data_IF_706165238229
#
_entry.id   IF_706165238229
#
_cell.length_a   1.000
_cell.length_b   1.000
_cell.length_c   1.000
_cell.angle_alpha   90.00
_cell.angle_beta   90.00
_cell.angle_gamma   90.00
#
_symmetry.space_group_name_H-M   'P 1'
#
loop_
_entity.id
_entity.type
_entity.pdbx_description
1 polymer ?
#
# COMPACT_ATOMS: atom_id res chain seq x y z
N UNK A 1 -67.58 48.24 9.53
CA UNK A 1 -67.30 46.88 9.37
C UNK A 1 -65.57 46.33 8.94
N UNK A 2 -65.05 46.22 9.39
CA UNK A 2 -64.27 45.49 9.03
C UNK A 2 -63.75 44.02 9.85
N UNK A 3 -64.10 42.91 9.96
CA UNK A 3 -64.06 41.85 10.55
C UNK A 3 -62.37 40.87 10.50
N UNK A 4 -61.59 41.12 11.62
CA UNK A 4 -60.29 40.10 11.54
C UNK A 4 -60.88 38.65 11.62
N UNK A 5 -60.14 37.76 10.42
CA UNK A 5 -59.98 36.78 10.39
C UNK A 5 -58.66 36.65 11.48
N UNK A 6 -59.07 35.46 12.28
CA UNK A 6 -58.18 35.01 12.89
C UNK A 6 -57.88 33.21 12.46
N UNK A 7 -56.60 32.77 12.00
CA UNK A 7 -56.33 31.39 11.85
C UNK A 7 -56.69 31.06 12.97
N UNK A 8 -57.07 29.93 12.99
CA UNK A 8 -57.30 28.93 14.04
C UNK A 8 -56.25 27.50 13.36
N UNK A 9 -54.96 27.17 13.82
CA UNK A 9 -54.60 26.16 13.60
C UNK A 9 -55.38 25.11 14.07
N UNK A 10 -55.74 24.10 13.05
CA UNK A 10 -56.19 22.66 12.84
C UNK A 10 -54.53 21.66 12.92
N UNK A 11 -53.97 20.86 13.89
CA UNK A 11 -53.37 20.18 13.88
C UNK A 11 -53.94 18.93 13.57
N UNK A 12 -53.87 18.46 11.90
CA UNK A 12 -54.02 17.07 11.62
C UNK A 12 -53.29 16.49 11.71
N UNK A 13 -53.56 15.33 13.11
CA UNK A 13 -52.80 14.38 13.36
C UNK A 13 -52.39 13.21 12.33
N UNK A 14 -51.91 12.97 11.22
CA UNK A 14 -51.69 12.02 10.47
C UNK A 14 -51.28 10.83 11.00
N UNK A 15 -52.41 9.92 11.06
CA UNK A 15 -51.52 8.76 11.77
C UNK A 15 -50.95 7.52 10.44
N UNK A 16 -49.73 7.47 11.13
CA UNK A 16 -49.00 7.05 10.34
C UNK A 16 -48.28 5.36 10.67
N UNK A 17 -49.33 4.62 10.39
CA UNK A 17 -49.41 3.03 10.89
C UNK A 17 -49.87 2.64 9.56
N UNK A 18 -49.55 1.68 8.55
CA UNK A 18 -49.71 1.11 7.38
C UNK A 18 -48.93 0.77 6.06
N UNK A 19 -48.11 1.97 5.67
CA UNK A 19 -47.17 2.26 4.53
C UNK A 19 -45.98 2.45 4.62
N UNK A 20 -45.49 1.87 5.70
CA UNK A 20 -44.22 1.74 5.63
C UNK A 20 -43.77 0.51 5.10
N UNK A 21 -44.13 -0.91 5.26
CA UNK A 21 -43.65 -2.22 4.87
C UNK A 21 -43.94 -2.23 3.37
N UNK A 22 -44.89 -1.84 2.88
CA UNK A 22 -44.88 -2.04 1.30
C UNK A 22 -44.06 -0.84 0.83
N UNK A 23 -43.49 0.27 0.75
CA UNK A 23 -42.62 1.15 0.81
C UNK A 23 -41.14 -0.34 0.30
N UNK A 24 -40.89 -0.88 1.55
CA UNK A 24 -39.54 -1.62 2.09
C UNK A 24 -39.65 -2.90 1.78
N UNK A 25 -40.42 -3.59 0.61
CA UNK A 25 -40.72 -4.68 0.30
C UNK A 25 -40.25 -4.91 -1.46
N UNK A 26 -40.50 -3.50 -2.40
CA UNK A 26 -40.43 -2.90 -3.50
C UNK A 26 -38.93 -2.83 -3.77
N UNK A 27 -37.78 -2.84 -3.09
CA UNK A 27 -36.10 -2.37 -3.59
C UNK A 27 -35.78 -3.96 -3.75
N UNK A 28 -35.02 -4.12 -4.92
CA UNK A 28 -34.33 -4.82 -5.22
C UNK A 28 -33.33 -5.69 -4.14
N UNK A 29 -33.58 -6.61 -3.86
CA UNK A 29 -32.65 -6.68 -2.50
C UNK A 29 -31.11 -6.85 -2.98
N UNK A 30 -30.35 -6.45 -2.14
CA UNK A 30 -29.00 -6.48 -1.93
C UNK A 30 -28.32 -8.22 -2.19
N UNK A 31 -27.34 -8.64 -3.00
CA UNK A 31 -26.97 -10.01 -2.99
C UNK A 31 -26.62 -10.60 -1.58
N UNK A 32 -27.37 -12.10 -1.33
CA UNK A 32 -27.08 -11.99 0.03
C UNK A 32 -25.71 -11.87 0.55
N UNK A 33 -25.04 -11.96 0.01
CA UNK A 33 -23.23 -11.72 0.88
C UNK A 33 -23.13 -10.15 0.83
N UNK A 34 -23.47 -9.36 0.20
CA UNK A 34 -23.70 -7.54 -0.12
C UNK A 34 -24.43 -7.74 1.44
N UNK A 35 -25.57 -8.66 2.10
CA UNK A 35 -26.71 -8.26 2.75
C UNK A 35 -25.91 -8.58 4.45
N UNK A 36 -25.60 -9.77 4.38
CA UNK A 36 -24.56 -10.58 5.37
C UNK A 36 -23.18 -9.64 6.06
N UNK A 37 -22.72 -8.79 4.51
CA UNK A 37 -21.65 -7.98 5.47
C UNK A 37 -21.69 -6.47 5.82
N UNK A 38 -23.52 -5.80 5.66
CA UNK A 38 -23.56 -5.18 6.22
C UNK A 38 -24.51 -4.87 7.44
N UNK A 39 -24.85 -6.71 7.55
CA UNK A 39 -25.29 -6.71 9.10
C UNK A 39 -24.19 -6.87 9.82
N UNK A 40 -22.52 -7.19 9.56
CA UNK A 40 -21.74 -7.32 10.33
C UNK A 40 -21.07 -5.87 10.37
N UNK A 41 -21.54 -5.09 9.40
CA UNK A 41 -21.10 -3.75 10.28
C UNK A 41 -21.69 -3.21 11.22
N UNK A 42 -22.91 -3.40 10.84
CA UNK A 42 -24.31 -2.88 11.73
C UNK A 42 -23.80 -3.45 13.41
N UNK A 43 -23.74 -4.72 13.47
CA UNK A 43 -23.51 -5.77 14.11
C UNK A 43 -22.55 -5.07 14.86
N UNK A 44 -21.10 -4.45 14.92
CA UNK A 44 -19.99 -4.41 15.24
C UNK A 44 -20.32 -3.01 15.47
N UNK A 45 -20.60 -2.05 15.40
CA UNK A 45 -20.67 -0.45 15.40
C UNK A 45 -22.14 -0.31 16.77
N UNK A 46 -23.08 -1.11 16.36
CA UNK A 46 -24.12 -0.81 17.45
C UNK A 46 -24.32 -1.64 18.29
N UNK A 47 -23.72 -2.99 18.59
CA UNK A 47 -24.25 -4.10 19.90
C UNK A 47 -22.64 -4.37 19.83
N UNK A 48 -21.52 -3.14 19.98
CA UNK A 48 -20.24 -3.55 20.19
C UNK A 48 -20.06 -3.60 21.88
N UNK A 49 -19.92 -5.30 22.41
CA UNK A 49 -19.96 -4.88 23.47
C UNK A 49 -18.63 -3.81 24.70
N UNK A 50 -17.80 -3.48 23.98
CA UNK A 50 -17.41 -2.69 24.25
C UNK A 50 -17.07 -1.36 24.10
N UNK A 51 -18.42 -0.97 23.81
CA UNK A 51 -19.31 0.58 23.75
C UNK A 51 -18.41 1.86 22.58
N UNK A 52 -17.24 1.10 22.47
CA UNK A 52 -16.62 2.18 20.77
C UNK A 52 -16.94 1.67 19.62
N UNK A 53 -17.82 0.81 19.50
CA UNK A 53 -18.01 0.77 17.72
C UNK A 53 -18.51 1.47 17.21
N UNK A 54 -19.19 2.84 17.39
CA UNK A 54 -19.52 3.88 16.80
C UNK A 54 -18.06 4.58 16.27
N UNK A 55 -16.77 4.51 16.91
CA UNK A 55 -15.67 5.28 16.67
C UNK A 55 -14.80 4.64 15.45
N UNK A 56 -15.34 3.18 15.66
CA UNK A 56 -14.40 2.57 14.60
C UNK A 56 -14.66 2.68 13.35
N UNK A 57 -13.64 3.13 12.39
CA UNK A 57 -14.16 2.80 10.81
C UNK A 57 -14.64 1.62 10.23
N UNK A 58 -15.52 1.34 10.14
CA UNK A 58 -16.55 0.19 9.57
C UNK A 58 -15.53 -0.88 8.45
N UNK A 59 -15.41 -2.06 8.77
CA UNK A 59 -14.81 -2.68 7.56
C UNK A 59 -15.33 -3.65 7.01
N UNK A 60 -14.47 -4.43 6.15
CA UNK A 60 -15.27 -5.45 4.78
C UNK A 60 -13.79 -6.49 4.69
N UNK A 61 -14.41 -7.50 4.87
CA UNK A 61 -13.14 -9.11 4.56
C UNK A 61 -13.57 -9.14 2.99
N UNK A 62 -12.55 -8.90 2.11
CA UNK A 62 -12.26 -9.61 1.10
C UNK A 62 -11.92 -10.94 1.21
N UNK A 63 -12.97 -11.88 0.53
CA UNK A 63 -12.76 -13.10 0.93
C UNK A 63 -11.87 -13.77 -0.30
N UNK A 64 -10.76 -14.16 -0.07
CA UNK A 64 -9.55 -15.15 -0.88
C UNK A 64 -9.40 -16.42 -1.23
N UNK A 65 -10.20 -17.16 -1.77
CA UNK A 65 -10.35 -18.27 -2.15
C UNK A 65 -8.92 -19.01 -2.90
N UNK A 66 -8.48 -20.40 -2.37
CA UNK A 66 -7.76 -21.11 -2.99
C UNK A 66 -8.15 -21.46 -4.32
N UNK A 67 -7.52 -21.40 -5.21
CA UNK A 67 -8.11 -22.29 -6.27
C UNK A 67 -7.26 -23.66 -6.53
N UNK A 68 -8.30 -24.40 -6.81
CA UNK A 68 -8.04 -26.10 -6.63
C UNK A 68 -7.02 -26.48 -7.86
N UNK A 69 -6.87 -25.31 -8.63
CA UNK A 69 -5.67 -25.66 -9.26
C UNK A 69 -5.02 -24.39 -9.92
N UNK A 70 -4.46 -23.94 -9.16
CA UNK A 70 -3.75 -22.51 -9.15
C UNK A 70 -2.40 -21.99 -10.29
N UNK A 71 -2.55 -21.13 -10.92
CA UNK A 71 -1.85 -20.92 -12.19
C UNK A 71 -0.79 -20.29 -11.80
N UNK A 72 0.29 -20.64 -12.55
CA UNK A 72 1.72 -19.92 -12.35
C UNK A 72 1.61 -18.17 -13.06
N UNK A 73 1.56 -17.27 -12.28
CA UNK A 73 1.80 -15.94 -12.86
C UNK A 73 3.18 -16.16 -14.13
N UNK A 74 2.56 -15.34 -15.27
CA UNK A 74 3.92 -15.20 -16.06
C UNK A 74 4.14 -13.87 -15.57
N UNK A 75 5.45 -13.17 -15.86
CA UNK A 75 5.98 -12.45 -16.02
C UNK A 75 5.45 -11.26 -16.41
N UNK A 76 4.84 -11.18 -17.83
CA UNK A 76 4.51 -10.39 -18.33
C UNK A 76 2.52 -10.06 -18.64
N UNK A 77 2.50 -10.63 -17.41
CA UNK A 77 1.20 -10.40 -17.47
C UNK A 77 0.67 -9.37 -17.29
N UNK A 78 -0.47 -8.47 -18.61
CA UNK A 78 -0.95 -7.53 -18.61
C UNK A 78 -2.13 -7.53 -17.52
N UNK A 79 -2.64 -6.63 -16.63
CA UNK A 79 -3.36 -6.53 -15.64
C UNK A 79 -4.45 -5.70 -15.43
N UNK A 80 -5.59 -5.67 -15.27
CA UNK A 80 -6.63 -4.50 -15.32
C UNK A 80 -6.58 -3.98 -13.84
N UNK A 81 -5.77 -4.40 -12.96
CA UNK A 81 -6.15 -3.97 -11.77
C UNK A 81 -4.38 -4.01 -10.73
N UNK A 82 -4.25 -3.35 -10.18
CA UNK A 82 -3.01 -3.40 -8.99
C UNK A 82 -3.13 -4.73 -8.39
N UNK A 83 -1.64 -5.60 -8.04
CA UNK A 83 -1.81 -6.36 -7.92
C UNK A 83 -1.52 -6.87 -6.08
N UNK A 84 -1.80 -7.72 -4.90
CA UNK A 84 -1.16 -7.70 -4.06
C UNK A 84 -0.69 -9.26 -3.86
N UNK A 85 0.41 -9.02 -3.73
CA UNK A 85 1.61 -10.09 -3.52
C UNK A 85 1.57 -10.30 -1.80
N UNK A 86 1.96 -11.82 -1.83
CA UNK A 86 1.75 -12.22 -0.42
C UNK A 86 2.05 -13.54 -0.01
N UNK A 87 2.52 -13.82 1.39
CA UNK A 87 3.23 -15.56 1.39
C UNK A 87 2.26 -15.91 2.44
N UNK A 88 2.29 -17.02 1.95
CA UNK A 88 1.16 -18.13 2.54
C UNK A 88 1.92 -19.41 2.29
N UNK A 89 1.69 -20.33 3.27
CA UNK A 89 1.79 -21.40 3.41
C UNK A 89 3.11 -21.74 4.77
N UNK A 90 3.84 -22.68 4.63
CA UNK A 90 4.94 -22.81 5.76
C UNK A 90 6.63 -22.72 4.94
N UNK A 91 5.85 -22.60 3.87
CA UNK A 91 7.20 -22.43 2.81
C UNK A 91 7.43 -21.38 2.43
N UNK A 92 6.65 -20.22 3.23
CA UNK A 92 6.57 -19.30 2.26
C UNK A 92 6.16 -18.99 0.89
N UNK A 93 5.67 -19.65 0.67
CA UNK A 93 5.20 -19.71 -1.85
C UNK A 93 4.88 -17.82 -1.22
N UNK A 94 5.19 -17.81 -2.81
CA UNK A 94 4.73 -16.22 -2.56
C UNK A 94 3.87 -16.40 -3.60
N UNK A 95 2.60 -15.45 -3.23
CA UNK A 95 1.33 -15.88 -4.35
C UNK A 95 1.04 -13.94 -4.51
N UNK A 96 0.48 -13.94 -5.72
CA UNK A 96 -0.20 -12.63 -6.20
C UNK A 96 -1.77 -12.59 -6.32
N UNK A 97 -2.36 -11.66 -6.66
CA UNK A 97 -3.69 -11.42 -6.93
C UNK A 97 -4.54 -10.59 -7.08
N UNK A 98 -5.58 -10.15 -7.87
CA UNK A 98 -5.77 -8.72 -7.90
C UNK A 98 -6.20 -7.87 -6.77
N UNK A 99 -6.26 -7.15 -6.67
CA UNK A 99 -6.07 -5.83 -5.40
C UNK A 99 -7.89 -6.17 -4.99
N UNK A 100 -8.70 -7.01 -5.50
CA UNK A 100 -10.15 -7.11 -5.16
C UNK A 100 -10.07 -8.33 -4.46
N UNK A 101 -9.16 -9.49 -3.99
CA UNK A 101 -8.58 -10.53 -4.12
C UNK A 101 -9.29 -11.74 -5.05
N UNK A 102 -9.81 -11.68 -6.28
CA UNK A 102 -9.57 -12.29 -7.03
C UNK A 102 -8.29 -12.58 -8.04
N UNK A 103 -8.33 -13.56 -8.42
CA UNK A 103 -7.95 -14.18 -9.51
C UNK A 103 -5.79 -14.55 -9.25
N UNK A 104 -6.14 -15.08 -7.94
CA UNK A 104 -4.88 -15.71 -6.73
C UNK A 104 -4.15 -16.77 -8.33
N UNK A 105 -2.42 -16.70 -7.87
CA UNK A 105 -1.79 -16.93 -8.87
C UNK A 105 -0.82 -17.18 -7.88
N UNK A 106 0.22 -18.51 -8.33
CA UNK A 106 1.39 -18.48 -7.55
C UNK A 106 2.49 -17.91 -8.16
N UNK A 107 3.19 -16.83 -8.05
CA UNK A 107 4.46 -15.96 -7.96
C UNK A 107 5.85 -16.97 -8.19
N UNK A 108 6.15 -17.34 -7.24
CA UNK A 108 7.32 -17.89 -6.61
C UNK A 108 7.59 -19.22 -5.59
N UNK A 109 7.55 -20.24 -5.47
CA UNK A 109 7.81 -21.29 -5.17
C UNK A 109 8.96 -21.34 -4.36
N UNK A 110 9.06 -21.96 -2.90
CA UNK A 110 10.52 -21.51 -2.34
C UNK A 110 10.99 -22.64 -2.64
N UNK A 111 10.89 -23.67 -3.56
CA UNK A 111 11.86 -24.59 -4.04
C UNK A 111 12.47 -24.45 -5.35
N UNK A 112 11.68 -23.11 -5.49
CA UNK A 112 12.88 -22.45 -7.18
C UNK A 112 13.98 -21.88 -6.39
N UNK A 113 13.33 -20.95 -5.09
CA UNK A 113 14.57 -20.38 -4.45
C UNK A 113 15.46 -20.75 -3.64
N UNK A 114 15.37 -22.21 -3.43
CA UNK A 114 16.25 -22.87 -2.33
C UNK A 114 15.99 -22.35 -0.73
N UNK A 115 15.45 -21.24 -0.48
CA UNK A 115 15.41 -20.51 0.82
C UNK A 115 14.39 -19.94 1.02
N UNK A 116 14.07 -19.76 2.61
CA UNK A 116 12.37 -19.55 3.05
C UNK A 116 12.55 -17.61 2.89
N UNK A 117 11.76 -17.61 1.96
CA UNK A 117 11.58 -15.52 1.53
C UNK A 117 11.08 -14.91 3.05
N UNK A 118 11.21 -13.89 3.63
CA UNK A 118 10.73 -13.14 4.73
C UNK A 118 10.29 -11.87 4.27
N UNK A 119 9.02 -11.73 3.27
CA UNK A 119 8.25 -10.63 3.27
C UNK A 119 8.30 -9.53 2.65
N UNK A 120 9.53 -8.95 2.37
CA UNK A 120 9.29 -7.82 1.92
C UNK A 120 9.45 -8.33 0.13
N UNK A 121 8.72 -7.81 -0.27
CA UNK A 121 8.86 -8.00 -1.94
C UNK A 121 8.38 -6.82 -2.87
N UNK A 122 9.55 -6.95 -4.04
CA UNK A 122 8.88 -5.82 -5.02
C UNK A 122 9.29 -6.45 -6.10
N UNK A 123 8.11 -5.96 -7.33
CA UNK A 123 8.60 -6.26 -8.46
C UNK A 123 8.63 -5.26 -9.30
N UNK A 124 9.83 -5.42 -10.80
CA UNK A 124 9.75 -4.49 -11.32
C UNK A 124 9.28 -3.95 -12.32
N UNK A 125 9.31 -2.63 -12.60
CA UNK A 125 7.69 -2.03 -13.51
C UNK A 125 7.13 -2.89 -14.47
N UNK A 126 8.09 -3.75 -15.31
CA UNK A 126 8.02 -4.35 -16.44
C UNK A 126 7.28 -5.99 -15.30
N UNK A 127 7.34 -6.20 -14.60
CA UNK A 127 7.44 -7.16 -13.98
C UNK A 127 8.14 -8.69 -13.57
N UNK A 128 9.46 -8.37 -14.45
CA UNK A 128 10.27 -9.63 -14.86
C UNK A 128 11.00 -9.61 -13.64
N UNK A 129 11.13 -8.82 -12.82
CA UNK A 129 11.98 -8.88 -11.72
C UNK A 129 11.58 -9.10 -10.75
N UNK A 130 11.85 -9.87 -9.60
CA UNK A 130 11.45 -9.62 -8.04
C UNK A 130 12.32 -9.80 -6.98
N UNK A 131 12.74 -8.68 -6.33
CA UNK A 131 13.44 -8.25 -4.83
C UNK A 131 12.52 -8.83 -4.15
N UNK A 132 13.13 -9.97 -3.25
CA UNK A 132 12.79 -10.45 -2.15
C UNK A 132 13.84 -10.80 -0.88
N UNK A 133 13.65 -10.13 0.01
CA UNK A 133 14.18 -10.98 1.69
C UNK A 133 14.08 -12.35 1.31
N UNK A 134 15.03 -12.83 2.25
CA UNK A 134 15.43 -14.77 2.97
C UNK A 134 16.22 -14.83 3.65
N UNK A 135 15.40 -15.64 4.50
CA UNK A 135 16.16 -16.15 5.61
C UNK A 135 17.29 -16.86 5.50
N UNK A 136 18.41 -16.60 5.93
CA UNK A 136 20.54 -16.97 6.20
C UNK A 136 20.81 -17.16 7.50
N UNK A 137 20.83 -18.50 8.20
CA UNK A 137 20.80 -18.00 9.26
C UNK A 137 20.42 -17.25 10.61
N UNK A 138 19.03 -17.29 10.43
CA UNK A 138 18.38 -16.04 11.41
C UNK A 138 18.49 -14.79 11.16
N UNK A 139 19.61 -14.76 10.00
CA UNK A 139 19.63 -12.88 9.57
C UNK A 139 18.32 -13.16 8.21
N UNK A 140 17.66 -11.82 8.40
CA UNK A 140 16.81 -12.00 7.22
C UNK A 140 16.98 -10.03 6.66
N UNK A 141 18.19 -9.63 6.79
CA UNK A 141 18.69 -8.72 5.65
C UNK A 141 18.91 -9.40 4.35
N UNK A 142 19.62 -10.59 4.39
CA UNK A 142 19.48 -10.94 2.98
C UNK A 142 18.58 -10.84 2.41
N UNK A 143 18.90 -10.61 0.93
CA UNK A 143 18.14 -10.39 -0.33
C UNK A 143 18.45 -10.77 -1.42
N UNK A 144 17.63 -11.14 -2.49
CA UNK A 144 18.48 -11.42 -3.88
C UNK A 144 17.19 -11.03 -4.89
N UNK A 145 17.67 -10.83 -5.92
CA UNK A 145 16.99 -10.73 -7.11
C UNK A 145 16.62 -11.80 -8.12
N UNK A 146 15.82 -12.37 -8.59
CA UNK A 146 15.09 -13.58 -9.06
C UNK A 146 14.26 -12.56 -10.44
N UNK A 147 14.81 -13.40 -11.27
CA UNK A 147 14.11 -13.07 -12.93
C UNK A 147 12.91 -14.35 -12.98
N UNK A 148 11.72 -13.76 -12.82
CA UNK A 148 10.67 -14.46 -13.54
C UNK A 148 10.27 -15.05 -14.64
N UNK A 149 11.08 -14.45 -15.81
CA UNK A 149 10.89 -14.64 -16.97
C UNK A 149 11.78 -16.38 -17.10
N UNK A 150 13.24 -16.25 -17.02
CA UNK A 150 14.14 -17.05 -17.04
C UNK A 150 14.13 -18.24 -15.70
N UNK A 151 13.22 -17.62 -14.43
CA UNK A 151 13.31 -18.70 -13.18
C UNK A 151 14.43 -18.72 -12.28
N UNK A 152 15.18 -17.87 -12.34
CA UNK A 152 16.89 -17.88 -11.78
C UNK A 152 16.66 -16.71 -11.07
N UNK A 153 17.91 -16.92 -10.42
CA UNK A 153 18.55 -15.88 -9.14
C UNK A 153 19.42 -15.16 -10.29
N UNK A 154 19.02 -13.76 -10.04
CA UNK A 154 20.29 -12.86 -11.19
C UNK A 154 21.65 -12.50 -10.16
N UNK A 155 21.01 -12.10 -8.84
CA UNK A 155 22.14 -11.79 -7.98
C UNK A 155 21.19 -11.94 -6.58
N UNK A 156 22.48 -12.18 -5.71
CA UNK A 156 22.25 -12.04 -4.07
C UNK A 156 23.04 -11.90 -3.35
N UNK A 157 22.53 -10.73 -2.63
CA UNK A 157 22.95 -9.43 -1.80
C UNK A 157 23.28 -9.96 0.02
N UNK A 158 24.11 -9.05 0.97
CA UNK A 158 24.07 -9.16 2.22
C UNK A 158 22.93 -8.68 2.72
N UNK A 159 22.64 -7.32 2.40
CA UNK A 159 21.36 -6.29 2.48
C UNK A 159 21.13 -6.25 1.26
N UNK A 160 19.81 -5.11 1.17
CA UNK A 160 19.35 -4.29 0.34
C UNK A 160 18.67 -3.17 0.82
N UNK A 161 18.92 -2.58 1.64
CA UNK A 161 17.75 -1.48 2.13
C UNK A 161 17.31 -0.25 1.35
N UNK A 162 16.16 0.07 1.43
CA UNK A 162 15.52 1.09 0.14
C UNK A 162 15.84 0.67 -1.27
N UNK A 163 15.39 -0.38 -1.37
CA UNK A 163 15.88 -1.06 -2.63
C UNK A 163 14.43 -0.95 -3.33
N UNK A 164 15.23 -0.36 -4.99
CA UNK A 164 14.18 -0.28 -5.69
C UNK A 164 14.70 -0.55 -7.19
N UNK A 165 13.68 -0.62 -8.25
CA UNK A 165 14.24 -1.29 -9.58
C UNK A 165 14.00 0.04 -10.52
N UNK A 166 15.02 0.24 -11.40
CA UNK A 166 14.82 1.58 -12.36
C UNK A 166 13.68 1.33 -13.14
N UNK A 167 13.12 2.67 -13.70
CA UNK A 167 11.42 2.27 -14.30
C UNK A 167 11.27 1.69 -15.61
N UNK A 168 12.90 1.50 -16.16
CA UNK A 168 13.10 0.72 -17.51
C UNK A 168 13.40 -0.49 -17.23
N UNK A 169 13.72 -1.26 -16.11
CA UNK A 169 13.77 -2.47 -15.69
C UNK A 169 15.27 -2.68 -15.77
N UNK A 170 16.09 -2.15 -16.05
CA UNK A 170 17.60 -2.77 -16.42
C UNK A 170 18.64 -2.76 -15.06
N UNK A 171 17.81 -1.92 -14.17
CA UNK A 171 18.97 -1.69 -13.01
C UNK A 171 18.53 -1.63 -11.67
N UNK A 172 18.76 -2.25 -10.44
CA UNK A 172 18.59 -2.74 -9.20
C UNK A 172 19.19 -1.53 -8.32
N UNK A 173 18.79 -1.01 -7.07
CA UNK A 173 19.56 0.14 -6.66
C UNK A 173 19.28 -0.04 -5.24
N UNK A 174 20.35 -0.19 -4.22
CA UNK A 174 19.74 -0.47 -2.79
C UNK A 174 21.12 0.19 -2.12
N UNK A 175 20.44 0.58 -0.54
CA UNK A 175 21.47 0.68 0.46
C UNK A 175 22.14 -0.72 0.85
N UNK A 176 23.22 -1.00 0.56
CA UNK A 176 24.16 -1.60 1.16
C UNK A 176 24.73 -1.36 2.55
N UNK A 177 23.53 -1.57 4.07
CA UNK A 177 24.44 -1.52 4.96
C UNK A 177 25.15 -2.31 5.56
N UNK A 178 25.58 -3.10 5.12
CA UNK A 178 27.32 -3.53 5.63
C UNK A 178 27.73 -2.78 6.42
N UNK A 179 28.31 -3.02 7.46
CA UNK A 179 29.54 -2.28 8.06
C UNK A 179 30.77 -2.43 6.98
N UNK A 180 30.74 -3.15 5.89
CA UNK A 180 32.53 -2.83 4.99
C UNK A 180 31.53 -1.88 3.69
N UNK A 181 30.61 -1.85 3.58
CA UNK A 181 30.14 -1.35 1.94
C UNK A 181 29.27 -0.50 2.26
N UNK A 182 29.02 0.31 3.15
CA UNK A 182 27.79 1.48 3.56
C UNK A 182 27.66 2.40 2.91
N UNK A 183 27.62 2.22 1.33
CA UNK A 183 26.98 2.82 0.15
C UNK A 183 26.19 2.08 -0.58
N UNK A 184 25.25 3.66 -1.54
CA UNK A 184 24.39 3.23 -2.43
C UNK A 184 25.20 1.89 -3.49
N UNK A 185 24.49 1.41 -4.12
CA UNK A 185 25.09 0.31 -5.26
C UNK A 185 23.61 -0.05 -6.11
N UNK A 186 24.27 -0.43 -7.00
CA UNK A 186 23.81 -1.01 -8.04
C UNK A 186 24.06 -2.38 -8.94
N UNK A 187 22.81 -3.12 -9.08
CA UNK A 187 22.73 -4.14 -9.81
C UNK A 187 22.48 -3.95 -11.68
N UNK A 188 23.25 -4.76 -12.36
CA UNK A 188 22.86 -4.64 -13.70
C UNK A 188 22.14 -6.28 -14.02
N UNK A 189 20.60 -6.57 -14.06
CA UNK A 189 19.55 -7.25 -13.82
C UNK A 189 20.12 -8.09 -15.47
N UNK A 190 20.42 -7.76 -16.62
CA UNK A 190 20.78 -8.43 -17.49
C UNK A 190 21.93 -9.49 -16.93
N UNK A 191 23.43 -8.95 -16.63
CA UNK A 191 24.27 -9.82 -16.39
C UNK A 191 24.41 -10.10 -14.67
N UNK A 192 23.76 -9.59 -13.77
CA UNK A 192 23.70 -9.85 -12.41
C UNK A 192 25.31 -8.74 -11.99
N UNK A 193 25.83 -8.11 -12.69
CA UNK A 193 27.04 -7.54 -11.88
C UNK A 193 26.75 -6.14 -10.91
N UNK A 194 27.45 -6.77 -9.92
CA UNK A 194 27.20 -5.19 -9.07
C UNK A 194 28.21 -4.32 -8.92
N UNK A 195 27.90 -3.21 -8.87
CA UNK A 195 28.93 -1.87 -8.95
C UNK A 195 28.19 -0.50 -7.64
N UNK A 196 29.51 0.27 -7.41
CA UNK A 196 29.24 1.32 -6.72
C UNK A 196 27.93 2.37 -8.04
N UNK A 197 27.24 2.64 -7.27
CA UNK A 197 25.97 3.90 -8.19
C UNK A 197 26.95 5.13 -8.09
N UNK A 198 27.67 6.03 -6.77
CA UNK A 198 28.61 6.74 -6.40
C UNK A 198 29.84 6.70 -6.73
N UNK A 199 30.60 7.93 -7.29
CA UNK A 199 32.26 7.34 -6.92
C UNK A 199 32.71 7.55 -5.74
N UNK A 200 34.11 7.09 -5.34
CA UNK A 200 34.37 6.36 -3.79
C UNK A 200 34.94 7.53 -2.96
N UNK A 201 34.87 8.89 -3.49
CA UNK A 201 34.54 10.48 -3.27
C UNK A 201 34.63 10.81 -4.25
N UNK A 202 34.16 12.07 -3.51
CA UNK A 202 33.82 13.18 -4.39
C UNK A 202 33.82 15.17 -3.58
N UNK A 203 33.88 15.62 -4.52
CA UNK A 203 33.93 17.20 -3.62
C UNK A 203 32.66 18.43 -4.08
N UNK A 204 32.03 18.41 -3.02
CA UNK A 204 31.36 19.96 -3.04
C UNK A 204 31.61 21.37 -2.41
N UNK A 205 31.61 22.09 -2.87
CA UNK A 205 31.99 23.49 -2.12
C UNK A 205 33.85 23.56 -1.66
N UNK A 206 34.54 22.50 -2.30
CA UNK A 206 35.92 22.09 -1.46
C UNK A 206 35.90 21.20 -0.56
N UNK A 207 34.97 20.79 -0.19
CA UNK A 207 35.02 19.89 0.92
C UNK A 207 34.41 18.84 0.84
N UNK A 208 35.59 17.53 0.85
CA UNK A 208 35.73 15.97 0.60
C UNK A 208 34.36 15.52 1.19
N UNK A 209 33.74 14.17 0.43
CA UNK A 209 32.83 13.51 0.29
C UNK A 209 33.44 11.70 0.14
N UNK A 210 32.54 11.06 1.25
CA UNK A 210 33.33 9.82 1.13
C UNK A 210 31.59 9.15 1.69
N UNK A 211 31.44 8.63 0.45
CA UNK A 211 29.68 7.99 0.38
C UNK A 211 29.74 6.84 1.14
N UNK A 212 30.88 6.01 1.35
CA UNK A 212 30.53 4.66 2.53
C UNK A 212 30.64 5.17 3.78
N UNK A 213 30.52 6.52 4.40
CA UNK A 213 30.76 6.94 5.65
C UNK A 213 28.84 8.24 6.05
N UNK A 214 29.66 8.96 4.48
CA UNK A 214 28.73 10.40 4.60
C UNK A 214 27.34 10.37 4.12
N UNK A 215 27.05 9.06 3.85
CA UNK A 215 25.51 8.87 3.33
C UNK A 215 24.56 8.69 4.31
N UNK A 216 23.58 9.21 4.21
CA UNK A 216 22.69 8.81 5.04
C UNK A 216 21.46 8.21 4.35
N UNK A 217 21.05 9.12 3.37
CA UNK A 217 20.37 8.43 2.37
C UNK A 217 20.50 8.68 0.53
N UNK A 218 19.67 8.05 -0.10
CA UNK A 218 19.82 8.20 -2.14
C UNK A 218 18.35 7.62 -2.37
N UNK A 219 17.93 8.62 -3.05
CA UNK A 219 16.81 8.39 -4.21
C UNK A 219 17.13 7.82 -5.90
N UNK A 220 16.43 7.36 -6.42
CA UNK A 220 16.42 6.95 -7.66
C UNK A 220 15.33 7.98 -8.24
N UNK A 221 15.22 9.22 -9.13
CA UNK A 221 14.55 9.75 -9.53
C UNK A 221 14.88 10.09 -10.84
N UNK A 222 13.58 8.55 -11.92
CA UNK A 222 13.37 8.65 -13.00
C UNK A 222 12.73 10.39 -13.41
N UNK A 223 12.37 10.40 -12.96
CA UNK A 223 11.28 11.69 -13.54
C UNK A 223 12.04 13.22 -13.19
N UNK A 224 13.15 12.95 -12.73
CA UNK A 224 14.07 14.19 -12.80
C UNK A 224 15.32 13.93 -13.48
N UNK A 225 15.60 12.49 -13.64
CA UNK A 225 16.83 11.71 -14.24
C UNK A 225 18.08 12.38 -13.29
N UNK A 226 17.48 11.97 -11.96
CA UNK A 226 18.56 12.19 -11.02
C UNK A 226 18.78 10.80 -10.62
N UNK A 227 19.99 10.88 -9.76
CA UNK A 227 20.15 10.36 -7.98
C UNK A 227 20.31 11.38 -7.38
N UNK A 228 19.32 11.34 -6.32
CA UNK A 228 19.52 12.50 -5.50
C UNK A 228 20.01 11.52 -4.09
N UNK A 229 20.95 12.47 -3.70
CA UNK A 229 22.06 11.94 -2.74
C UNK A 229 22.12 13.16 -1.15
N UNK A 230 21.50 12.12 -0.45
CA UNK A 230 21.43 13.28 0.54
C UNK A 230 22.80 12.58 1.89
N UNK A 231 23.96 13.98 2.36
CA UNK A 231 24.70 13.52 3.02
C UNK A 231 25.02 14.20 4.01
N UNK A 232 25.88 13.60 5.15
CA UNK A 232 26.16 14.30 6.25
C UNK A 232 26.98 14.00 6.49
N UNK A 233 27.96 14.93 7.40
CA UNK A 233 29.20 14.67 8.08
C UNK A 233 29.11 14.61 9.71
N UNK A 234 29.76 14.07 10.29
CA UNK A 234 29.55 14.05 12.09
C UNK A 234 30.84 13.91 12.49
N UNK A 235 30.84 14.73 13.38
CA UNK A 235 31.71 14.79 15.24
C UNK A 235 32.40 13.68 15.01
N UNK A 236 33.49 13.44 15.90
CA UNK A 236 34.05 11.85 16.44
C UNK A 236 32.36 11.56 17.87
N UNK A 237 31.79 12.53 17.91
CA UNK A 237 30.55 11.93 18.89
C UNK A 237 29.41 10.82 18.07
N UNK A 238 29.65 11.06 16.60
CA UNK A 238 28.60 10.60 15.87
C UNK A 238 27.33 11.95 15.94
N UNK A 239 27.72 12.74 16.31
CA UNK A 239 26.55 14.28 16.03
C UNK A 239 26.58 14.71 14.58
N UNK A 240 25.72 14.90 14.06
CA UNK A 240 25.36 15.42 12.07
C UNK A 240 25.91 17.00 12.63
N UNK A 241 26.94 17.70 12.14
CA UNK A 241 27.69 18.79 12.05
C UNK A 241 27.22 19.61 11.03
N UNK A 242 26.93 18.74 9.76
CA UNK A 242 26.56 19.64 8.22
C UNK A 242 25.84 18.17 7.69
N UNK A 243 24.59 18.87 6.87
CA UNK A 243 24.20 17.92 6.06
C UNK A 243 24.36 18.97 4.39
N UNK A 244 24.26 18.10 3.35
CA UNK A 244 24.26 18.28 2.07
C UNK A 244 23.74 17.52 1.08
N UNK A 245 22.72 17.80 0.13
CA UNK A 245 22.46 17.21 -0.79
C UNK A 245 22.77 17.61 -1.98
N UNK A 246 22.76 16.59 -2.82
CA UNK A 246 23.52 16.94 -4.45
C UNK A 246 22.50 16.07 -5.25
N UNK A 247 22.21 16.29 -6.33
CA UNK A 247 21.45 15.66 -7.88
C UNK A 247 23.12 15.05 -8.67
N UNK A 248 22.84 13.58 -8.71
CA UNK A 248 23.65 12.91 -9.72
C UNK A 248 22.75 12.81 -10.94
N UNK A 249 23.16 12.81 -12.19
CA UNK A 249 22.88 12.31 -13.41
C UNK A 249 22.82 11.12 -13.57
N UNK A 250 21.44 10.65 -13.69
CA UNK A 250 21.29 9.04 -13.50
C UNK A 250 22.13 8.11 -14.71
N UNK A 251 22.18 8.82 -15.61
CA UNK A 251 22.97 7.73 -16.80
C UNK A 251 24.10 7.85 -16.62
N UNK A 252 24.82 9.34 -16.39
CA UNK A 252 26.30 9.56 -16.40
C UNK A 252 27.15 9.29 -14.67
N UNK A 253 26.19 9.45 -13.87
CA UNK A 253 26.70 9.70 -12.31
C UNK A 253 27.93 10.19 -12.15
N UNK A 254 27.77 11.52 -13.04
CA UNK A 254 28.18 12.81 -13.03
C UNK A 254 27.54 13.98 -11.74
N UNK A 255 28.10 14.67 -10.87
CA UNK A 255 27.47 15.26 -9.90
C UNK A 255 26.94 16.75 -11.44
N UNK A 256 25.80 17.19 -11.16
CA UNK A 256 24.81 17.65 -11.91
C UNK A 256 25.16 19.37 -11.26
N UNK A 257 24.12 19.16 -9.67
CA UNK A 257 24.12 20.37 -9.17
C UNK A 257 24.29 19.90 -7.33
N UNK A 258 24.28 20.94 -6.52
CA UNK A 258 23.68 20.81 -5.43
C UNK A 258 23.01 21.17 -4.92
N UNK A 259 21.87 21.15 -4.52
CA UNK A 259 20.52 21.24 -4.13
C UNK A 259 19.98 20.91 -3.07
N UNK A 260 19.17 21.20 -2.78
CA UNK A 260 18.03 20.87 -1.65
C UNK A 260 17.01 20.29 -2.10
N UNK A 261 16.62 18.94 -2.86
CA UNK A 261 15.75 18.61 -3.11
C UNK A 261 14.60 17.57 -2.18
N UNK A 262 15.19 17.32 -1.46
CA UNK A 262 14.24 16.59 -0.36
C UNK A 262 14.17 17.56 0.50
N UNK A 263 12.80 17.75 1.04
CA UNK A 263 12.57 18.28 2.67
C UNK A 263 13.54 17.58 3.81
N UNK A 264 13.81 18.46 5.04
CA UNK A 264 14.23 17.67 5.71
C UNK A 264 13.70 16.41 6.99
N UNK A 265 12.31 16.10 6.93
CA UNK A 265 11.95 15.05 6.75
C UNK A 265 11.93 13.99 6.21
N UNK A 266 12.73 14.01 4.72
CA UNK A 266 13.22 12.66 4.03
C UNK A 266 14.88 12.74 4.15
N UNK A 267 15.64 13.79 4.68
CA UNK A 267 16.83 13.49 4.59
C UNK A 267 17.68 12.17 5.11
N UNK A 268 16.72 12.18 6.09
CA UNK A 268 17.21 10.87 6.99
C UNK A 268 16.57 9.62 6.49
N UNK A 269 15.59 9.48 6.37
CA UNK A 269 14.93 8.31 5.56
C UNK A 269 13.56 8.51 5.06
N UNK A 270 13.47 7.66 3.91
CA UNK A 270 12.30 7.54 2.50
C UNK A 270 11.65 6.32 2.95
N UNK A 271 10.60 6.07 2.07
CA UNK A 271 10.04 5.24 1.38
C UNK A 271 9.66 5.14 -0.06
N UNK A 272 10.12 4.44 -0.77
CA UNK A 272 10.06 4.55 -2.47
C UNK A 272 7.83 3.95 -1.92
N UNK A 273 6.81 4.65 -2.88
CA UNK A 273 5.81 4.30 -2.77
C UNK A 273 5.46 3.12 -3.85
N UNK A 274 4.46 1.80 -3.90
CA UNK A 274 3.76 1.12 -4.51
C UNK A 274 3.34 2.09 -6.08
N UNK A 275 3.15 3.39 -5.65
CA UNK A 275 2.92 4.02 -6.88
C UNK A 275 3.99 5.17 -7.45
N UNK A 276 4.38 4.72 -8.51
CA UNK A 276 6.13 5.25 -8.44
C UNK A 276 5.97 6.46 -8.50
N UNK A 277 5.01 7.20 -8.78
CA UNK A 277 4.71 8.74 -8.99
C UNK A 277 5.31 9.19 -7.89
N UNK A 278 4.88 8.88 -6.37
CA UNK A 278 5.34 9.13 -5.14
C UNK A 278 6.34 8.58 -4.63
N UNK A 279 6.43 9.42 -3.46
CA UNK A 279 7.44 8.89 -2.24
C UNK A 279 6.66 9.24 -0.60
N UNK A 280 7.38 8.92 0.18
CA UNK A 280 6.72 9.02 1.52
C UNK A 280 8.12 9.45 2.33
N UNK A 281 7.81 10.18 3.03
CA UNK A 281 8.50 10.82 4.40
C UNK A 281 8.18 10.89 5.51
N UNK A 282 9.08 11.30 6.52
CA UNK A 282 8.29 10.93 8.40
C UNK A 282 8.23 9.68 9.18
N UNK A 283 8.05 9.78 9.98
CA UNK A 283 8.09 8.27 10.80
C UNK A 283 6.83 8.00 11.35
N UNK A 284 7.04 6.61 10.87
CA UNK A 284 5.54 5.69 11.61
C UNK A 284 5.61 5.74 12.85
N UNK A 285 6.35 5.92 13.58
CA UNK A 285 5.99 6.51 15.23
C UNK A 285 5.11 7.46 15.30
N UNK A 286 5.24 8.90 14.82
CA UNK A 286 4.86 9.86 14.82
C UNK A 286 3.27 10.13 14.23
N UNK A 287 2.72 9.12 13.54
CA UNK A 287 2.30 8.67 12.65
C UNK A 287 2.06 10.11 11.43
N UNK A 288 3.11 10.54 11.42
CA UNK A 288 3.33 11.53 9.96
C UNK A 288 3.82 10.25 8.88
N UNK A 289 2.99 10.57 7.97
CA UNK A 289 3.07 9.76 6.12
C UNK A 289 3.21 10.93 5.29
N UNK A 290 4.10 12.21 5.26
CA UNK A 290 3.91 13.28 4.45
C UNK A 290 4.60 12.45 3.18
N UNK A 291 3.37 13.12 1.96
CA UNK A 291 3.20 12.18 0.52
C UNK A 291 3.97 13.37 -0.42
N UNK A 292 5.11 12.98 -1.17
CA UNK A 292 5.99 14.02 -2.35
C UNK A 292 5.56 13.08 -3.44
N UNK A 293 5.51 14.04 -4.28
CA UNK A 293 5.64 13.62 -5.74
C UNK A 293 6.99 13.52 -6.38
N UNK A 294 7.41 12.47 -7.07
CA UNK A 294 9.03 12.65 -7.96
C UNK A 294 9.42 13.89 -8.78
N UNK A 295 7.87 14.41 -9.42
CA UNK A 295 7.83 15.45 -9.94
C UNK A 295 8.90 16.70 -9.44
N UNK A 296 8.10 16.44 -8.13
CA UNK A 296 8.10 18.19 -7.47
C UNK A 296 8.65 17.27 -6.02
N UNK A 297 9.86 17.25 -5.47
CA UNK A 297 10.23 16.10 -4.32
C UNK A 297 10.24 17.43 -3.10
N UNK A 298 10.21 18.79 -3.33
CA UNK A 298 10.50 19.63 -2.17
C UNK A 298 9.48 20.06 -1.89
N UNK A 299 7.75 19.27 -2.46
CA UNK A 299 6.53 19.85 -2.00
C UNK A 299 5.80 18.53 -1.14
N UNK A 300 5.57 18.92 0.11
CA UNK A 300 4.36 17.98 0.43
C UNK A 300 3.11 18.00 -0.78
N UNK A 301 2.74 16.74 -0.62
CA UNK A 301 1.03 17.02 -1.59
C UNK A 301 0.33 16.79 -0.44
N UNK A 302 0.77 15.68 0.21
CA UNK A 302 -0.66 15.07 1.46
C UNK A 302 -0.20 14.75 2.93
N UNK A 303 -0.81 15.05 3.69
CA UNK A 303 -0.14 13.88 4.83
C UNK A 303 -1.02 12.76 5.59
N UNK A 304 -0.50 11.74 4.68
CA UNK A 304 -1.60 10.50 4.51
C UNK A 304 -2.08 9.71 5.90
N UNK A 305 -3.08 9.08 5.79
CA UNK A 305 -3.73 8.74 6.77
C UNK A 305 -2.87 7.11 7.31
N UNK A 306 -2.61 6.76 6.30
CA UNK A 306 -1.79 5.63 5.82
C UNK A 306 -0.41 5.42 5.05
N UNK A 307 0.64 4.61 5.23
CA UNK A 307 2.15 5.26 4.90
C UNK A 307 1.80 5.39 3.63
N UNK A 308 1.64 3.73 2.30
CA UNK A 308 1.31 3.83 1.18
C UNK A 308 -0.05 4.69 0.41
N UNK A 309 0.14 5.06 -0.32
CA UNK A 309 -0.82 6.14 -1.35
C UNK A 309 -1.02 5.09 -2.48
N UNK A 310 -1.89 4.66 -2.77
CA UNK A 310 -2.92 4.36 -3.97
C UNK A 310 -2.59 5.03 -5.20
N UNK A 311 -4.13 6.14 -4.36
CA UNK A 311 -4.85 6.79 -5.44
C UNK A 311 -4.67 8.32 -4.28
N UNK A 312 -4.22 9.50 -4.17
CA UNK A 312 -4.20 10.22 -3.57
C UNK A 312 -5.66 10.96 -3.21
N UNK A 313 -5.94 10.99 -1.80
CA UNK A 313 -7.14 11.34 -1.57
C UNK A 313 -8.45 10.46 -1.25
N UNK A 314 -8.17 8.80 -2.13
CA UNK A 314 -9.05 8.05 -2.57
C UNK A 314 -8.68 6.67 -2.08
N UNK A 315 -7.63 5.90 -2.13
CA UNK A 315 -7.10 4.73 -1.37
C UNK A 315 -5.46 4.77 -1.09
N UNK A 316 -5.29 3.95 -0.21
CA UNK A 316 -4.56 4.04 0.76
C UNK A 316 -4.20 2.21 0.99
N UNK A 317 -3.02 1.84 1.17
CA UNK A 317 -2.69 0.56 1.46
C UNK A 317 -1.35 0.42 2.51
N UNK A 318 -1.87 -0.29 3.56
CA UNK A 318 -1.17 -0.06 5.16
C UNK A 318 -0.68 -1.70 4.69
N UNK A 319 0.36 -1.83 4.01
CA UNK A 319 1.57 -3.12 3.52
C UNK A 319 2.54 -3.25 4.59
N UNK A 320 2.80 -4.36 4.99
CA UNK A 320 3.97 -5.06 5.86
C UNK A 320 4.47 -4.08 6.75
N UNK A 321 2.95 -4.07 7.57
CA UNK A 321 3.64 -3.48 9.62
C UNK A 321 3.07 -4.27 10.30
N UNK A 322 3.59 -4.71 10.93
CA UNK A 322 3.36 -6.01 11.89
C UNK A 322 1.61 -6.95 11.81
N UNK A 323 1.37 -7.51 12.51
CA UNK A 323 0.34 -8.82 12.33
C UNK A 323 -0.78 -7.81 12.62
N UNK A 324 -1.39 -6.45 12.03
CA UNK A 324 -2.37 -5.67 12.36
C UNK A 324 -2.86 -5.28 11.24
N UNK A 325 -1.89 -4.42 10.39
CA UNK A 325 -1.28 -3.35 9.36
C UNK A 325 -2.64 -3.83 8.52
N UNK A 326 -2.14 -4.80 7.68
CA UNK A 326 -2.62 -5.71 6.22
C UNK A 326 -4.03 -5.19 5.54
N UNK A 327 -3.94 -3.89 5.29
CA UNK A 327 -5.30 -2.75 4.97
C UNK A 327 -5.25 -2.00 3.51
N UNK A 328 -6.69 -2.34 3.30
CA UNK A 328 -6.82 -1.07 2.10
C UNK A 328 -8.17 -0.36 2.75
N UNK A 329 -7.24 0.44 2.53
CA UNK A 329 -8.34 2.18 2.97
C UNK A 329 -8.99 2.79 1.82
N UNK A 330 -10.08 2.74 1.56
CA UNK A 330 -10.72 3.84 0.69
C UNK A 330 -11.47 4.91 1.90
N UNK A 331 -11.67 5.92 0.81
CA UNK A 331 -12.22 7.24 0.96
C UNK A 331 -13.79 7.42 0.31
N UNK A 332 -14.97 7.28 0.90
CA UNK A 332 -15.79 7.87 -0.29
C UNK A 332 -16.04 9.49 -0.94
N UNK A 333 -15.94 8.92 -2.22
CA UNK A 333 -16.04 10.17 -3.27
C UNK A 333 -17.27 11.10 -3.56
N UNK A 334 -16.91 12.20 -3.62
CA UNK A 334 -18.09 12.90 -4.29
C UNK A 334 -19.52 12.55 -4.30
N UNK A 335 -19.10 11.70 -5.42
CA UNK A 335 -20.39 11.33 -6.22
C UNK A 335 -20.90 9.42 -5.52
N UNK A 336 -20.63 9.65 -4.45
CA UNK A 336 -20.77 7.76 -4.14
C UNK A 336 -22.09 8.22 -2.92
N UNK A 337 -23.18 7.22 -2.51
CA UNK A 337 -24.32 7.49 -1.98
C UNK A 337 -24.19 6.98 -0.25
N UNK A 338 -22.85 6.10 -0.18
CA UNK A 338 -22.79 5.75 0.40
C UNK A 338 -22.69 6.25 2.29
N UNK A 339 -22.49 6.30 3.39
CA UNK A 339 -22.96 6.98 4.54
C UNK A 339 -21.63 7.09 5.03
N UNK A 340 -21.00 6.36 5.05
CA UNK A 340 -19.35 6.26 5.46
C UNK A 340 -18.58 7.37 4.54
N UNK A 341 -17.58 8.15 5.39
CA UNK A 341 -16.44 8.90 4.68
C UNK A 341 -15.61 7.82 4.48
N UNK A 342 -15.47 7.01 5.29
CA UNK A 342 -14.26 5.60 4.80
C UNK A 342 -14.63 4.33 4.98
N UNK A 343 -14.11 3.21 4.46
CA UNK A 343 -14.08 2.25 4.69
C UNK A 343 -12.60 1.12 4.71
N UNK A 344 -12.41 0.12 5.62
CA UNK A 344 -11.20 -0.25 6.15
C UNK A 344 -11.60 -2.07 4.93
N UNK A 345 -10.39 -2.22 4.03
CA UNK A 345 -10.76 -3.50 3.52
C UNK A 345 -9.45 -4.84 4.24
N UNK A 346 -9.90 -5.59 4.50
CA UNK A 346 -9.22 -6.83 4.90
C UNK A 346 -9.30 -8.18 4.28
N UNK A 347 -7.83 -8.90 3.49
CA UNK A 347 -8.25 -9.84 3.27
C UNK A 347 -8.06 -11.58 3.95
N UNK A 348 -8.93 -11.50 3.69
CA UNK A 348 -9.15 -13.32 4.66
C UNK A 348 -9.33 -14.31 3.61
N UNK A 349 -7.94 -15.11 4.10
CA UNK A 349 -7.98 -16.56 2.97
C UNK A 349 -9.28 -17.38 3.38
N UNK A 350 -10.09 -18.18 2.75
CA UNK A 350 -10.78 -19.30 3.11
C UNK A 350 -9.99 -20.52 3.27
N UNK A 351 -10.59 -21.03 4.17
CA UNK A 351 -10.11 -22.15 4.35
C UNK A 351 -10.86 -23.54 3.55
N UNK A 352 -10.19 -24.79 4.31
CA UNK A 352 -11.36 -26.16 3.10
C UNK A 352 -12.49 -25.94 4.22
N UNK A 353 -12.92 -25.28 5.43
CA UNK A 353 -14.33 -24.98 5.88
C UNK A 353 -15.09 -23.96 5.76
N UNK A 354 -16.02 -23.85 5.13
CA UNK A 354 -16.68 -22.31 4.54
C UNK A 354 -16.84 -21.48 6.03
N UNK A 355 -16.26 -22.05 7.23
CA UNK A 355 -16.36 -20.80 8.48
C UNK A 355 -15.02 -20.58 8.89
N UNK A 356 -13.95 -21.02 8.06
CA UNK A 356 -12.73 -21.06 8.87
C UNK A 356 -11.47 -20.19 7.84
N UNK A 357 -11.31 -18.94 8.45
CA UNK A 357 -11.15 -18.07 7.70
C UNK A 357 -9.17 -17.69 8.50
N UNK A 358 -8.29 -17.59 7.21
CA UNK A 358 -6.81 -16.98 7.91
C UNK A 358 -6.72 -15.60 7.36
N UNK A 359 -6.85 -14.63 8.02
CA UNK A 359 -6.44 -13.07 7.92
C UNK A 359 -4.61 -13.05 6.74
N UNK A 360 -4.84 -13.09 5.63
CA UNK A 360 -3.59 -12.40 5.06
C UNK A 360 -2.50 -11.72 5.61
N UNK A 361 -0.98 -11.98 5.82
CA UNK A 361 0.15 -11.01 5.90
C UNK A 361 0.85 -10.53 5.15
N UNK A 362 1.89 -9.81 5.92
CA UNK A 362 3.06 -9.34 5.09
C UNK A 362 2.44 -8.75 3.13
N UNK A 363 1.76 -8.58 3.03
CA UNK A 363 0.90 -7.51 1.97
C UNK A 363 1.72 -6.66 1.17
N UNK A 364 2.00 -6.90 0.19
CA UNK A 364 2.80 -5.79 -0.58
C UNK A 364 2.34 -5.67 -2.19
N UNK A 365 2.17 -4.31 -2.22
CA UNK A 365 1.37 -3.95 -3.66
C UNK A 365 2.50 -4.08 -5.21
N UNK A 366 1.66 -4.15 -5.75
CA UNK A 366 2.54 -4.13 -7.08
C UNK A 366 1.79 -3.34 -8.26
N UNK A 367 1.85 -2.58 -8.89
CA UNK A 367 1.27 -1.38 -9.74
C UNK A 367 2.43 -1.91 -11.03
N UNK A 368 1.69 -1.85 -12.35
CA UNK A 368 2.22 -2.37 -13.31
C UNK A 368 2.98 -0.92 -14.05
N UNK A 369 3.95 -0.85 -14.51
CA UNK A 369 4.14 0.37 -15.74
C UNK A 369 3.02 0.56 -16.63
N UNK A 370 1.82 -0.11 -17.11
CA UNK A 370 1.05 -0.09 -17.92
C UNK A 370 -0.08 0.21 -17.14
N UNK A 371 -0.16 0.16 -15.90
CA UNK A 371 -1.51 0.31 -15.00
C UNK A 371 -1.26 2.18 -14.56
N UNK A 372 0.11 1.95 -14.49
CA UNK A 372 0.68 3.54 -13.84
C UNK A 372 0.25 4.36 -14.49
N UNK A 373 0.80 4.53 -15.89
CA UNK A 373 -0.12 5.62 -16.63
C UNK A 373 -0.97 6.10 -16.40
N UNK A 374 -2.32 5.07 -16.28
CA UNK A 374 -3.38 5.71 -16.92
C UNK A 374 -4.16 5.57 -15.26
N UNK A 375 -3.34 5.55 -13.87
CA UNK A 375 -3.76 5.06 -12.80
C UNK A 375 -4.30 6.10 -11.77
N UNK A 376 -4.79 7.46 -11.90
CA UNK A 376 -4.87 8.51 -11.63
C UNK A 376 -6.13 8.34 -12.22
N UNK A 377 -7.08 8.03 -13.89
CA UNK A 377 -7.83 7.49 -13.99
C UNK A 377 -8.81 6.53 -13.37
N UNK A 378 -8.16 6.10 -13.23
CA UNK A 378 -8.79 4.55 -12.90
C UNK A 378 -9.98 4.88 -11.71
N UNK A 379 -11.05 3.91 -12.37
CA UNK A 379 -12.00 3.95 -11.01
C UNK A 379 -12.01 2.63 -10.12
N UNK A 380 -11.17 2.63 -9.20
CA UNK A 380 -10.57 1.45 -8.32
C UNK A 380 -12.10 0.91 -7.63
N UNK A 381 -12.50 2.32 -7.46
CA UNK A 381 -14.12 1.70 -6.47
C UNK A 381 -14.78 0.70 -7.19
N UNK A 382 -15.28 0.46 -8.27
CA UNK A 382 -15.61 -0.26 -9.75
C UNK A 382 -15.58 -2.05 -8.99
N UNK A 383 -14.13 -2.20 -8.61
CA UNK A 383 -13.96 -3.48 -8.32
C UNK A 383 -13.90 -3.88 -6.86
N UNK A 384 -14.76 -3.08 -5.86
CA UNK A 384 -14.83 -3.23 -4.56
C UNK A 384 -16.74 -3.07 -4.33
N UNK A 385 -17.01 -3.36 -3.46
CA UNK A 385 -18.38 -3.69 -3.02
C UNK A 385 -18.63 -2.06 -2.67
N UNK A 386 -19.67 -1.41 -3.53
CA UNK A 386 -20.20 -0.21 -2.74
C UNK A 386 -20.18 0.31 -1.20
N UNK A 387 -19.72 1.20 -0.64
CA UNK A 387 -20.13 1.67 0.58
C UNK A 387 -21.65 1.63 1.06
N UNK A 388 -21.89 1.15 2.11
CA UNK A 388 -23.61 1.32 2.89
C UNK A 388 -24.09 2.36 2.24
N UNK A 389 -25.27 2.72 1.71
CA UNK A 389 -26.20 3.90 1.86
C UNK A 389 -26.53 4.05 3.40
N UNK A 390 -27.26 5.06 4.25
CA UNK A 390 -27.90 4.84 4.92
C UNK A 390 -29.16 4.50 5.37
N UNK A 391 -29.65 4.01 3.91
CA UNK A 391 -31.09 3.25 4.11
C UNK A 391 -30.72 2.13 4.28
N UNK A 392 -29.77 1.35 3.52
CA UNK A 392 -28.99 -0.18 3.72
C UNK A 392 -28.34 -0.34 5.25
N UNK A 393 -28.35 0.83 5.60
CA UNK A 393 -27.45 0.38 7.19
C UNK A 393 -28.89 0.23 8.12
N UNK A 394 -29.94 1.69 7.74
CA UNK A 394 -30.89 1.44 8.59
C UNK A 394 -31.51 -0.08 8.52
N UNK A 395 -32.52 -0.48 7.69
CA UNK A 395 -33.16 -1.59 6.94
C UNK A 395 -32.30 -3.09 7.90
N UNK A 396 -31.12 -3.01 7.94
CA UNK A 396 -30.54 -3.85 8.57
C UNK A 396 -29.96 -3.70 10.05
N UNK A 397 -30.17 -2.67 10.89
CA UNK A 397 -30.39 -2.38 11.85
C UNK A 397 -31.51 -2.30 12.73
N UNK A 398 -33.03 -2.39 11.62
CA UNK A 398 -34.01 -2.65 12.56
C UNK A 398 -34.17 -3.84 12.54
N UNK A 399 -33.67 -5.05 11.50
CA UNK A 399 -33.71 -6.24 11.28
C UNK A 399 -33.23 -6.94 12.52
N UNK A 400 -32.08 -6.30 13.03
CA UNK A 400 -30.92 -6.85 13.99
C UNK A 400 -31.88 -6.58 15.17
N UNK A 401 -32.54 -5.28 15.46
CA UNK A 401 -32.99 -4.56 16.49
C UNK A 401 -34.20 -5.41 16.58
N UNK A 402 -35.24 -6.01 15.55
CA UNK A 402 -36.40 -6.89 15.83
C UNK A 402 -35.79 -8.24 16.38
N UNK A 403 -35.15 -9.10 15.97
CA UNK A 403 -34.55 -10.46 16.18
C UNK A 403 -33.68 -10.41 17.93
N UNK A 404 -33.44 -9.09 18.07
CA UNK A 404 -32.97 -9.44 19.39
C UNK A 404 -33.77 -8.93 20.91
N UNK A 405 -35.51 -8.32 19.73
CA UNK A 405 -36.61 -8.04 20.47
C UNK A 405 -37.59 -9.45 21.24
N UNK A 406 -37.52 -9.98 19.97
CA UNK A 406 -37.64 -11.44 19.83
C UNK A 406 -37.53 -12.52 20.35
N UNK A 407 -35.79 -12.89 20.07
CA UNK A 407 -35.02 -13.53 20.56
C UNK A 407 -34.69 -13.03 22.14
N UNK A 408 -35.48 -12.56 22.79
CA UNK A 408 -35.69 -12.34 24.61
C UNK A 408 -37.14 -12.82 25.20
#
# INVERSE_FOLDING_TARGET
MNKKILISAAVVAVVVIGAGTAYWNSKPRSAPEIQERIDRIVKSREWNIFGNGKQRIPSWDITVELPKKITLEKWDTVHSQPQVMFHYGRDGTIYTMNINGSDMRLLLDREELGKLPTGYNVRSPNGRYLSTHYSFNLDRTPCLIYDLKDRKIVAKMRTCWDGTFSQDSRSYYYSDTSPIHNQPRKIDLATGAESNVLPEKFTIDGELYYPEVDTQTFMINDELNLLIWSGSKTNPAGEIIKRVQAGFDLETLKLKEVKNYLTPACQDQFDYNPNQNYFICGDNMSHENYVFSKSNPDKQIENAPVRNVIQQGAWYFKGNSGNYGNTLLRYRQPNEAGMFDKITYYYDLQLESKDDYKSLNHLNLFISQNLAQQFDQMDLGSFFPPIPTQEQYDESYQRQLKARKEGK
#
